data_IF_373608401579
#
_entry.id   IF_373608401579
#
_cell.length_a   1.000
_cell.length_b   1.000
_cell.length_c   1.000
_cell.angle_alpha   90.00
_cell.angle_beta   90.00
_cell.angle_gamma   90.00
#
_symmetry.space_group_name_H-M   'P 1'
#
loop_
_entity.id
_entity.type
_entity.pdbx_description
1 polymer ?
#
# COMPACT_ATOMS: atom_id res chain seq x y z
N UNK A 1 -8.92 43.87 -74.06
CA UNK A 1 -9.23 44.92 -73.85
C UNK A 1 -9.63 45.01 -71.84
N UNK A 2 -8.83 44.30 -71.23
CA UNK A 2 -8.35 45.35 -69.95
C UNK A 2 -9.13 46.03 -69.01
N UNK A 3 -9.32 45.84 -68.11
CA UNK A 3 -8.26 46.11 -66.93
C UNK A 3 -8.75 45.84 -65.40
N UNK A 4 -7.46 45.12 -64.73
CA UNK A 4 -7.68 44.92 -63.50
C UNK A 4 -7.63 45.89 -62.40
N UNK A 5 -8.79 45.82 -61.49
CA UNK A 5 -8.28 46.64 -60.30
C UNK A 5 -9.58 46.04 -58.99
N UNK A 6 -9.27 46.30 -57.63
CA UNK A 6 -8.76 45.54 -56.89
C UNK A 6 -9.51 45.57 -55.74
N UNK A 7 -8.95 44.84 -54.36
CA UNK A 7 -8.44 45.48 -53.16
C UNK A 7 -10.34 44.81 -52.06
N UNK A 8 -9.83 44.37 -51.32
CA UNK A 8 -10.63 43.96 -49.88
C UNK A 8 -11.60 43.19 -49.53
N UNK A 9 -10.78 41.77 -48.48
CA UNK A 9 -10.85 41.77 -47.58
C UNK A 9 -11.81 41.51 -46.24
N UNK A 10 -11.76 40.49 -45.47
CA UNK A 10 -12.16 39.68 -44.37
C UNK A 10 -13.64 39.25 -44.43
N UNK A 11 -12.57 37.62 -44.01
CA UNK A 11 -13.16 37.04 -42.87
C UNK A 11 -14.46 37.31 -42.09
N UNK A 12 -15.32 36.01 -42.34
CA UNK A 12 -15.64 35.28 -41.29
C UNK A 12 -16.61 33.91 -41.60
N UNK A 13 -16.34 32.69 -41.56
CA UNK A 13 -17.09 31.56 -41.92
C UNK A 13 -17.30 30.99 -40.71
N UNK A 14 -18.37 30.90 -40.23
CA UNK A 14 -18.82 30.66 -38.98
C UNK A 14 -19.29 28.99 -39.64
N UNK A 15 -18.75 27.93 -39.28
CA UNK A 15 -18.82 26.31 -39.34
C UNK A 15 -19.30 25.85 -37.82
N UNK A 16 -20.76 25.88 -37.28
CA UNK A 16 -21.72 25.22 -36.36
C UNK A 16 -21.19 23.53 -37.07
N UNK A 17 -20.25 22.72 -36.56
CA UNK A 17 -20.39 21.35 -36.40
C UNK A 17 -20.52 21.01 -34.73
N UNK A 18 -21.62 20.21 -34.76
CA UNK A 18 -21.88 19.62 -33.59
C UNK A 18 -21.30 18.59 -33.60
N UNK A 19 -20.18 18.48 -33.00
CA UNK A 19 -19.29 16.97 -32.23
C UNK A 19 -19.74 16.73 -31.29
N UNK A 20 -20.78 15.88 -31.62
CA UNK A 20 -20.80 15.00 -30.32
C UNK A 20 -19.80 13.43 -29.68
N UNK A 21 -19.08 14.34 -29.34
CA UNK A 21 -18.06 13.38 -28.97
C UNK A 21 -18.27 12.27 -27.40
N UNK A 22 -18.68 11.14 -28.43
CA UNK A 22 -19.57 10.44 -26.90
C UNK A 22 -18.14 9.83 -26.62
N UNK A 23 -17.47 10.30 -25.10
CA UNK A 23 -16.23 9.47 -24.72
C UNK A 23 -16.86 8.45 -24.32
N UNK A 24 -16.79 7.16 -25.00
CA UNK A 24 -16.40 6.13 -24.26
C UNK A 24 -15.31 6.64 -23.13
N UNK A 25 -15.95 6.17 -22.00
CA UNK A 25 -15.14 6.02 -21.00
C UNK A 25 -14.55 4.75 -21.23
N UNK A 26 -13.00 4.80 -21.64
CA UNK A 26 -12.34 3.45 -20.93
C UNK A 26 -12.65 2.45 -20.06
N UNK A 27 -12.95 1.63 -20.11
CA UNK A 27 -12.86 0.96 -18.88
C UNK A 27 -11.87 -0.05 -18.86
N UNK A 28 -10.62 1.03 -18.50
CA UNK A 28 -9.43 0.02 -18.02
C UNK A 28 -9.97 -0.15 -16.32
N UNK A 29 -9.92 -1.75 -16.04
CA UNK A 29 -10.19 -2.08 -14.63
C UNK A 29 -9.72 -1.38 -13.94
N UNK A 30 -10.42 -0.96 -12.81
CA UNK A 30 -9.51 -0.15 -11.97
C UNK A 30 -9.04 -1.37 -10.85
N UNK A 31 -7.86 -1.83 -11.37
CA UNK A 31 -7.08 -1.94 -10.10
C UNK A 31 -6.99 -1.12 -8.96
N UNK A 32 -7.64 -0.99 -8.18
CA UNK A 32 -7.82 -0.11 -6.76
C UNK A 32 -6.43 0.10 -6.43
N UNK A 33 -5.92 1.18 -6.68
CA UNK A 33 -4.92 1.92 -6.21
C UNK A 33 -4.72 1.67 -4.79
N UNK A 34 -3.89 0.87 -4.31
CA UNK A 34 -3.74 0.32 -2.50
C UNK A 34 -2.89 1.09 -2.19
N UNK A 35 -2.28 2.33 -2.78
CA UNK A 35 -1.66 3.49 -2.04
C UNK A 35 -2.57 4.47 -1.03
N UNK A 36 -2.43 3.31 -0.35
CA UNK A 36 -2.98 4.21 1.71
C UNK A 36 -1.65 4.60 2.04
N UNK A 37 -1.35 5.87 1.65
CA UNK A 37 0.03 6.05 2.40
C UNK A 37 -1.16 6.56 4.05
N UNK A 38 -1.19 5.26 4.91
CA UNK A 38 -1.36 5.39 6.27
C UNK A 38 -0.25 6.33 7.12
N UNK A 39 -1.16 7.13 7.77
CA UNK A 39 -0.19 8.13 8.51
C UNK A 39 0.67 7.12 8.76
N UNK A 40 2.10 7.65 9.30
CA UNK A 40 3.13 6.93 9.73
C UNK A 40 2.55 6.55 11.29
N UNK A 41 2.20 5.10 11.77
CA UNK A 41 1.90 4.68 12.97
C UNK A 41 3.21 4.37 13.60
N UNK A 42 3.92 4.81 14.28
CA UNK A 42 4.72 3.97 15.09
C UNK A 42 3.75 3.42 16.31
N UNK A 43 4.13 1.85 16.42
CA UNK A 43 2.97 0.74 17.17
C UNK A 43 3.85 1.21 18.73
N UNK A 44 4.77 1.65 18.82
CA UNK A 44 5.19 2.51 20.26
C UNK A 44 4.55 3.56 20.61
N UNK A 45 4.09 4.09 20.38
CA UNK A 45 2.95 5.34 20.17
C UNK A 45 1.43 5.16 20.47
N UNK A 46 0.86 3.63 20.20
CA UNK A 46 -0.33 4.01 20.12
C UNK A 46 -1.11 3.18 21.23
N UNK A 47 -0.17 3.28 22.93
CA UNK A 47 -0.42 2.90 23.73
C UNK A 47 -0.43 1.52 23.79
N UNK A 48 -0.63 0.61 22.77
CA UNK A 48 -0.25 -0.81 22.77
C UNK A 48 0.94 -1.43 23.11
N UNK A 49 0.65 -2.06 23.38
CA UNK A 49 1.95 -3.22 24.13
C UNK A 49 2.44 -4.02 23.08
N UNK A 50 4.10 -3.90 22.77
CA UNK A 50 4.53 -5.19 21.90
C UNK A 50 4.45 -6.65 22.81
N UNK A 51 3.76 -7.30 21.83
CA UNK A 51 3.51 -8.86 21.49
C UNK A 51 4.75 -10.14 21.32
N UNK A 52 4.65 -9.17 20.28
CA UNK A 52 5.75 -9.99 19.21
C UNK A 52 6.59 -8.96 18.47
N UNK A 53 7.83 -8.86 17.66
CA UNK A 53 8.68 -8.31 16.99
C UNK A 53 9.55 -8.91 15.59
N UNK A 54 9.57 -9.28 14.95
CA UNK A 54 10.33 -9.88 13.58
C UNK A 54 10.75 -8.69 13.28
N UNK A 55 12.28 -9.42 12.47
CA UNK A 55 12.88 -8.42 11.63
C UNK A 55 13.84 -9.03 10.67
N UNK A 56 13.33 -9.27 9.08
CA UNK A 56 14.50 -9.65 8.02
C UNK A 56 13.59 -9.52 6.93
N UNK A 57 14.44 -10.40 6.05
CA UNK A 57 13.74 -10.10 4.33
C UNK A 57 14.62 -8.51 4.10
N UNK A 58 14.59 -8.17 2.80
CA UNK A 58 14.75 -6.95 1.94
C UNK A 58 14.32 -6.99 1.00
N UNK A 59 13.66 -5.18 1.47
CA UNK A 59 13.28 -4.56 0.59
C UNK A 59 14.08 -3.44 -0.18
N UNK A 60 13.95 -2.96 -1.69
CA UNK A 60 14.36 -1.47 -2.57
C UNK A 60 13.35 -1.51 -3.34
N UNK A 61 13.50 -0.06 -3.29
CA UNK A 61 12.55 0.96 -4.04
C UNK A 61 13.95 2.06 -4.31
N UNK A 62 14.07 2.16 -5.85
CA UNK A 62 14.63 3.20 -6.24
C UNK A 62 15.82 2.60 -5.78
N UNK A 63 16.42 4.03 -5.14
CA UNK A 63 17.77 4.41 -4.43
C UNK A 63 18.04 3.45 -3.23
N UNK A 64 16.85 3.54 -2.41
CA UNK A 64 16.85 3.14 -1.18
C UNK A 64 16.43 1.68 -1.04
N UNK A 65 17.28 1.27 -0.23
CA UNK A 65 16.85 -0.31 0.60
C UNK A 65 17.19 -0.47 1.71
N UNK A 66 16.35 -1.76 2.24
CA UNK A 66 16.85 -2.03 3.64
C UNK A 66 15.79 -3.60 3.90
N UNK A 67 15.95 -3.34 5.14
CA UNK A 67 14.81 -4.67 5.90
C UNK A 67 13.37 -3.93 6.41
N UNK A 68 12.54 -5.27 6.49
CA UNK A 68 11.41 -5.60 6.96
C UNK A 68 11.80 -5.66 8.52
N UNK A 69 10.59 -4.99 9.37
CA UNK A 69 10.89 -5.16 10.61
C UNK A 69 8.79 -5.32 10.38
N UNK A 70 8.39 -6.38 11.29
CA UNK A 70 7.09 -6.84 11.56
C UNK A 70 6.53 -6.94 13.16
N UNK A 71 5.34 -6.29 13.55
CA UNK A 71 4.66 -6.18 15.08
C UNK A 71 3.60 -6.84 14.75
N UNK A 72 3.92 -7.36 16.33
CA UNK A 72 2.19 -7.77 16.98
C UNK A 72 2.39 -6.92 17.98
N UNK A 73 1.44 -6.30 18.10
CA UNK A 73 1.18 -5.20 19.43
C UNK A 73 -0.59 -5.56 20.07
N UNK A 74 -0.49 -5.82 21.26
CA UNK A 74 -2.08 -5.95 21.57
C UNK A 74 -2.49 -4.61 22.38
N UNK A 75 -3.81 -4.46 22.98
CA UNK A 75 -4.17 -3.28 23.46
C UNK A 75 -4.31 -4.21 25.34
N UNK A 76 -4.31 -3.45 26.05
CA UNK A 76 -4.45 -3.74 27.66
C UNK A 76 -5.89 -4.40 28.13
N UNK A 77 -7.03 -3.76 27.18
CA UNK A 77 -8.23 -3.80 27.86
C UNK A 77 -8.82 -5.57 26.78
N UNK A 78 -8.23 -5.81 25.85
CA UNK A 78 -8.67 -6.52 24.64
C UNK A 78 -7.37 -7.65 23.97
N UNK A 79 -7.35 -8.97 24.11
CA UNK A 79 -6.33 -10.13 23.63
C UNK A 79 -6.41 -9.83 22.23
N UNK A 80 -6.97 -8.13 21.55
CA UNK A 80 -6.62 -8.70 20.07
C UNK A 80 -5.61 -8.14 19.67
N UNK A 81 -4.87 -8.97 18.84
CA UNK A 81 -3.41 -8.61 18.11
C UNK A 81 -3.29 -7.38 17.08
N UNK A 82 -2.72 -6.21 17.00
CA UNK A 82 -2.39 -5.70 15.69
C UNK A 82 -1.42 -5.65 14.85
N UNK A 83 -1.37 -6.65 13.67
CA UNK A 83 -0.39 -6.47 13.17
C UNK A 83 0.22 -5.56 12.72
N UNK A 84 1.63 -5.02 12.46
CA UNK A 84 1.70 -3.72 11.96
C UNK A 84 3.38 -4.43 10.80
N UNK A 85 3.71 -3.48 9.56
CA UNK A 85 5.05 -3.59 9.19
C UNK A 85 5.91 -2.61 8.78
N UNK A 86 7.17 -2.55 8.87
CA UNK A 86 8.23 -1.46 8.96
C UNK A 86 8.70 -1.04 7.98
N UNK A 87 9.76 -0.36 7.09
CA UNK A 87 10.53 -0.66 5.85
C UNK A 87 11.57 0.39 6.87
N UNK A 88 12.69 -0.15 7.27
CA UNK A 88 13.56 0.20 7.67
C UNK A 88 15.08 0.86 6.75
N UNK A 89 15.52 1.63 7.18
CA UNK A 89 17.00 1.55 6.30
C UNK A 89 18.04 0.45 6.70
N UNK A 90 19.02 -0.15 5.77
CA UNK A 90 20.01 -0.54 5.68
C UNK A 90 21.12 0.29 6.62
N UNK A 91 20.84 0.02 8.22
CA UNK A 91 21.56 0.47 9.23
C UNK A 91 23.07 -1.01 9.44
N UNK A 92 23.72 -0.36 10.56
CA UNK A 92 24.64 -1.36 10.59
C UNK A 92 24.47 -1.71 12.14
N UNK A 93 23.67 -0.67 13.13
CA UNK A 93 23.75 -0.82 14.20
C UNK A 93 22.03 -0.44 14.50
N UNK A 94 21.05 -0.84 15.56
CA UNK A 94 19.74 -0.29 15.82
C UNK A 94 19.42 1.32 16.24
N UNK A 95 20.78 1.31 16.78
CA UNK A 95 20.88 3.25 16.44
C UNK A 95 20.57 4.22 15.37
N UNK A 96 21.16 3.60 14.34
CA UNK A 96 21.40 4.31 13.21
C UNK A 96 19.91 4.15 12.13
N UNK A 97 18.85 3.32 12.56
CA UNK A 97 18.05 2.75 11.97
C UNK A 97 16.96 4.32 11.29
N UNK A 98 16.64 4.26 10.29
CA UNK A 98 15.69 4.95 9.59
C UNK A 98 14.61 4.33 9.79
N UNK A 99 13.48 5.06 9.84
CA UNK A 99 12.09 3.76 9.47
C UNK A 99 11.71 5.10 8.60
N UNK A 100 11.43 4.44 7.43
CA UNK A 100 10.59 5.26 5.97
C UNK A 100 9.67 4.92 5.67
N UNK A 101 9.19 4.13 6.28
CA UNK A 101 7.33 3.82 6.56
C UNK A 101 7.15 2.54 7.55
N UNK A 102 6.10 2.70 7.97
CA UNK A 102 5.16 2.20 9.04
C UNK A 102 3.99 2.18 8.59
N UNK A 103 2.96 1.04 8.32
CA UNK A 103 1.49 0.99 8.35
C UNK A 103 1.06 -0.61 9.28
N UNK A 104 -0.37 -0.13 9.10
CA UNK A 104 -1.56 -1.45 9.90
C UNK A 104 -1.30 -2.10 8.90
N UNK A 105 -1.68 -3.12 8.88
CA UNK A 105 -2.25 -4.46 8.20
C UNK A 105 -3.97 -4.57 8.27
N UNK A 106 -4.68 -3.38 7.69
CA UNK A 106 -6.07 -2.97 8.20
C UNK A 106 -6.74 -4.43 7.72
N UNK A 107 -6.99 -5.40 6.64
CA UNK A 107 -7.68 -6.73 6.48
C UNK A 107 -7.66 -7.34 7.86
N UNK A 108 -6.38 -7.60 8.63
CA UNK A 108 -6.70 -8.75 9.54
C UNK A 108 -6.36 -7.92 10.85
N UNK A 109 -6.31 -6.28 11.36
CA UNK A 109 -6.51 -5.23 11.92
C UNK A 109 -8.35 -5.01 12.01
N UNK A 110 -8.80 -5.12 11.48
CA UNK A 110 -10.31 -4.39 11.39
C UNK A 110 -10.96 -5.32 12.03
N UNK A 111 -11.13 -6.57 11.82
CA UNK A 111 -11.28 -7.86 12.67
C UNK A 111 -10.88 -8.03 13.90
N UNK A 112 -11.40 -7.97 15.37
CA UNK A 112 -11.07 -8.51 16.40
C UNK A 112 -11.14 -10.07 16.66
N UNK A 113 -11.48 -10.14 15.65
CA UNK A 113 -11.49 -12.08 15.55
C UNK A 113 -10.20 -12.91 15.71
N UNK A 114 -9.32 -12.02 14.58
CA UNK A 114 -8.32 -13.00 14.59
C UNK A 114 -6.91 -13.22 15.89
N UNK A 115 -6.33 -13.99 16.06
CA UNK A 115 -5.54 -14.35 16.88
C UNK A 115 -4.39 -14.63 15.69
N UNK A 116 -3.14 -13.97 15.38
CA UNK A 116 -2.42 -14.64 14.89
C UNK A 116 -0.80 -14.17 15.26
N UNK A 117 0.01 -15.24 14.88
CA UNK A 117 1.63 -14.62 14.85
C UNK A 117 2.50 -14.14 14.46
N UNK A 118 3.65 -14.08 14.77
CA UNK A 118 4.33 -13.17 13.93
C UNK A 118 4.79 -13.53 12.08
N UNK A 119 4.83 -13.10 11.04
CA UNK A 119 4.51 -13.45 10.19
C UNK A 119 5.57 -14.39 9.91
N UNK A 120 5.72 -15.19 8.74
CA UNK A 120 7.04 -15.76 8.33
C UNK A 120 7.17 -15.60 6.31
N UNK A 121 8.35 -15.62 6.37
CA UNK A 121 8.78 -15.44 5.04
C UNK A 121 8.90 -16.21 3.69
N UNK A 122 7.87 -15.71 2.85
CA UNK A 122 8.03 -17.44 1.85
C UNK A 122 9.40 -17.40 1.15
N UNK A 123 9.95 -16.34 0.78
CA UNK A 123 11.08 -16.27 0.14
C UNK A 123 12.47 -15.29 0.56
N UNK A 124 13.58 -15.79 0.55
CA UNK A 124 14.61 -14.80 1.12
C UNK A 124 14.56 -13.22 1.24
N UNK A 125 13.83 -12.89 0.07
CA UNK A 125 13.62 -11.60 0.30
C UNK A 125 12.07 -11.23 0.93
N UNK A 126 11.97 -11.83 1.21
CA UNK A 126 10.23 -11.95 2.26
C UNK A 126 9.28 -10.36 1.07
N UNK A 127 9.60 -10.50 0.56
CA UNK A 127 8.48 -9.87 -0.65
C UNK A 127 6.60 -10.51 -0.27
N UNK A 128 7.16 -11.80 -0.04
CA UNK A 128 5.83 -12.50 0.09
C UNK A 128 6.13 -13.09 1.71
N UNK A 129 4.86 -12.72 2.15
CA UNK A 129 4.81 -13.08 4.11
C UNK A 129 3.61 -13.84 4.16
N UNK A 130 4.13 -14.87 5.07
CA UNK A 130 2.40 -15.72 5.35
C UNK A 130 2.25 -15.43 7.02
N UNK A 131 1.08 -15.10 6.85
CA UNK A 131 0.28 -14.59 8.39
C UNK A 131 -0.56 -15.68 8.71
N UNK A 132 -0.11 -16.69 9.86
CA UNK A 132 -0.93 -17.83 10.45
C UNK A 132 -2.16 -16.97 11.15
N UNK A 133 -3.32 -17.06 11.40
CA UNK A 133 -4.33 -16.66 12.25
C UNK A 133 -5.16 -17.51 12.78
N UNK A 134 -5.59 -17.95 14.28
CA UNK A 134 -6.74 -18.20 14.57
C UNK A 134 -7.80 -17.57 14.59
N UNK A 135 -9.22 -17.93 13.97
CA UNK A 135 -9.95 -17.12 14.08
C UNK A 135 -11.31 -17.58 15.39
N UNK A 136 -10.98 -16.75 16.73
CA UNK A 136 -11.82 -16.98 17.84
C UNK A 136 -12.66 -17.50 17.50
N UNK A 137 -14.06 -16.89 16.46
CA UNK A 137 -15.58 -17.68 15.90
C UNK A 137 -15.92 -18.89 15.48
N UNK A 138 -14.73 -18.92 14.42
CA UNK A 138 -14.84 -19.88 13.73
C UNK A 138 -14.16 -21.42 14.09
N UNK A 139 -12.99 -20.88 15.06
CA UNK A 139 -12.30 -21.88 15.73
C UNK A 139 -11.73 -22.54 14.99
N UNK A 140 -11.08 -22.10 13.55
CA UNK A 140 -10.28 -22.43 12.84
C UNK A 140 -8.97 -21.94 12.36
N UNK A 141 -7.94 -22.71 11.83
CA UNK A 141 -6.49 -21.77 11.29
C UNK A 141 -7.01 -21.56 10.41
N UNK A 142 -6.39 -20.10 9.75
CA UNK A 142 -6.32 -19.73 8.56
C UNK A 142 -5.12 -19.05 8.10
N UNK A 143 -4.83 -19.46 6.91
CA UNK A 143 -3.46 -18.82 6.56
C UNK A 143 -3.87 -17.29 5.30
N UNK A 144 -2.90 -16.39 5.48
CA UNK A 144 -3.56 -15.34 4.65
C UNK A 144 -1.68 -14.73 3.93
N UNK A 145 -1.97 -15.02 3.12
CA UNK A 145 -0.63 -14.56 2.14
C UNK A 145 -0.52 -12.83 1.57
N UNK A 146 0.57 -12.13 2.36
CA UNK A 146 0.93 -10.42 1.98
C UNK A 146 2.03 -10.37 0.69
N UNK A 147 1.69 -9.47 0.42
CA UNK A 147 2.53 -9.06 -0.72
C UNK A 147 2.98 -7.75 -0.61
N UNK A 148 4.41 -7.54 -0.72
CA UNK A 148 4.87 -5.93 0.22
C UNK A 148 5.55 -5.47 -0.94
N UNK A 149 4.53 -4.95 -2.17
CA UNK A 149 4.61 -4.42 -3.45
C UNK A 149 5.59 -2.40 -3.08
N UNK A 150 6.62 -2.95 -2.79
CA UNK A 150 7.88 -1.34 -2.80
C UNK A 150 7.28 -0.41 -1.07
N UNK A 151 7.63 0.50 -1.46
CA UNK A 151 7.79 1.36 0.09
C UNK A 151 5.95 1.63 0.74
N UNK A 152 5.79 1.32 1.78
CA UNK A 152 4.78 1.38 2.77
C UNK A 152 3.46 0.78 1.62
N UNK A 153 3.52 0.02 0.96
CA UNK A 153 2.59 -0.95 0.09
C UNK A 153 2.60 -2.03 0.42
N UNK A 154 1.14 -2.79 0.69
CA UNK A 154 0.95 -3.97 0.50
C UNK A 154 -0.34 -4.47 0.09
N UNK A 155 -0.44 -5.73 -0.51
CA UNK A 155 -1.99 -6.31 -0.53
C UNK A 155 -2.09 -7.73 -0.41
N UNK A 156 -2.92 -8.61 -0.37
CA UNK A 156 -3.74 -9.47 0.17
C UNK A 156 -3.66 -10.21 -1.13
N UNK A 157 -3.26 -11.86 -1.55
CA UNK A 157 -3.11 -12.38 -2.21
C UNK A 157 -4.51 -13.23 -1.48
N UNK A 158 -5.64 -13.24 -1.86
CA UNK A 158 -6.80 -13.64 -1.42
C UNK A 158 -6.76 -15.69 -2.50
#
# INVERSE_FOLDING_TARGET
MERITAFANIFIVIFYALFSVGVYAQSSGIMQDWSRRHGFIDPRDTSQQIAGSWRGGDWGAADLSGEFRFFITKTKSNATNHLYVQWLSRGAEPEDEEVFYSISIDELNALSRYRFGLPECIEKKCGEIKVQAFDIFEEKQLEFTLVLEGLGQYHMKI
#
